data_IF_325573634687
#
_entry.id   IF_325573634687
#
_cell.length_a   1.000
_cell.length_b   1.000
_cell.length_c   1.000
_cell.angle_alpha   90.00
_cell.angle_beta   90.00
_cell.angle_gamma   90.00
#
_symmetry.space_group_name_H-M   'P 1'
#
loop_
_entity.id
_entity.type
_entity.pdbx_description
1 polymer ?
#
# COMPACT_ATOMS: atom_id res chain seq x y z
N UNK A 1 24.39 9.72 -32.71
CA UNK A 1 23.91 10.47 -31.65
C UNK A 1 22.00 10.60 -31.45
N UNK A 2 21.38 10.46 -32.51
CA UNK A 2 19.80 10.36 -32.18
C UNK A 2 19.42 9.13 -31.95
N UNK A 3 19.69 8.20 -31.69
CA UNK A 3 19.48 6.91 -31.42
C UNK A 3 19.39 6.72 -29.69
N UNK A 4 20.45 7.86 -28.99
CA UNK A 4 20.89 7.41 -27.59
C UNK A 4 19.41 8.57 -27.02
N UNK A 5 19.28 9.57 -27.68
CA UNK A 5 18.27 10.64 -27.36
C UNK A 5 16.60 9.84 -27.08
N UNK A 6 16.67 9.11 -28.13
CA UNK A 6 14.66 8.39 -27.58
C UNK A 6 15.28 7.53 -26.79
N UNK A 7 15.96 6.48 -27.08
CA UNK A 7 15.81 5.45 -25.15
C UNK A 7 15.54 6.54 -24.40
N UNK A 8 16.09 7.45 -24.07
CA UNK A 8 16.22 7.98 -22.49
C UNK A 8 15.28 9.39 -22.44
N UNK A 9 14.55 9.38 -23.39
CA UNK A 9 12.69 9.74 -23.65
C UNK A 9 12.25 9.09 -23.25
N UNK A 10 12.12 7.62 -23.81
CA UNK A 10 10.95 6.97 -23.61
C UNK A 10 12.00 6.00 -22.22
N UNK A 11 12.64 6.22 -21.70
CA UNK A 11 12.76 5.55 -20.35
C UNK A 11 12.48 6.50 -19.52
N UNK A 12 12.58 7.81 -19.36
CA UNK A 12 11.66 8.65 -18.59
C UNK A 12 9.96 8.88 -19.00
N UNK A 13 9.47 8.37 -20.02
CA UNK A 13 7.93 8.30 -20.27
C UNK A 13 7.31 7.51 -19.54
N UNK A 14 8.08 6.05 -19.73
CA UNK A 14 7.92 4.69 -18.95
C UNK A 14 7.69 4.71 -16.60
N UNK A 15 9.12 5.65 -16.48
CA UNK A 15 9.14 5.68 -14.91
C UNK A 15 8.03 7.10 -14.71
N UNK A 16 7.10 7.74 -15.30
CA UNK A 16 6.81 8.80 -15.41
C UNK A 16 5.31 8.10 -15.20
N UNK A 17 5.05 6.82 -15.82
CA UNK A 17 3.70 6.45 -16.10
C UNK A 17 3.95 5.23 -14.84
N UNK A 18 4.94 4.49 -14.58
CA UNK A 18 4.85 3.35 -13.51
C UNK A 18 4.94 4.33 -12.03
N UNK A 19 4.90 5.77 -12.18
CA UNK A 19 4.72 6.23 -10.87
C UNK A 19 3.52 7.25 -10.90
N UNK A 20 2.78 7.25 -11.84
CA UNK A 20 1.12 8.16 -11.69
C UNK A 20 0.26 7.47 -11.07
N UNK A 21 0.15 6.38 -10.04
CA UNK A 21 -1.04 6.29 -9.23
C UNK A 21 -0.29 6.75 -7.77
N UNK A 22 0.87 7.52 -7.41
CA UNK A 22 1.27 7.89 -6.58
C UNK A 22 1.54 10.13 -6.84
N UNK A 23 0.41 10.32 -7.48
CA UNK A 23 0.36 11.47 -8.33
C UNK A 23 -0.16 12.67 -6.95
N UNK A 24 -1.38 12.02 -6.10
CA UNK A 24 -1.80 12.57 -5.06
C UNK A 24 -0.27 13.43 -4.16
N UNK A 25 -1.20 15.20 -4.17
CA UNK A 25 -0.43 15.79 -2.90
C UNK A 25 -0.85 15.76 -1.65
N UNK A 26 -1.37 14.68 -1.08
CA UNK A 26 -1.22 14.15 0.05
C UNK A 26 -0.68 13.94 1.32
N UNK A 27 -0.51 13.60 2.32
CA UNK A 27 0.46 12.73 3.35
C UNK A 27 1.17 11.68 2.72
N UNK A 28 0.45 10.82 2.97
CA UNK A 28 0.68 9.84 2.56
C UNK A 28 0.69 8.78 1.38
N UNK A 29 0.24 9.81 0.52
CA UNK A 29 1.75 9.53 -1.49
C UNK A 29 2.82 10.23 -0.99
N UNK A 30 3.18 11.22 -0.46
CA UNK A 30 4.55 12.01 -0.18
C UNK A 30 5.32 10.79 0.75
N UNK A 31 4.67 9.92 1.65
CA UNK A 31 5.39 9.12 2.48
C UNK A 31 5.69 7.53 1.85
N UNK A 32 4.57 7.51 0.79
CA UNK A 32 4.98 6.00 0.30
C UNK A 32 5.66 6.54 -1.21
N UNK A 33 5.94 7.59 -1.88
CA UNK A 33 7.04 8.15 -2.37
C UNK A 33 8.49 8.25 -1.47
N UNK A 34 8.62 8.68 -0.67
CA UNK A 34 9.54 8.49 0.40
C UNK A 34 10.07 7.44 1.02
N UNK A 35 9.42 6.35 0.98
CA UNK A 35 9.52 4.97 1.90
C UNK A 35 11.02 4.25 1.12
N UNK A 36 11.92 4.04 1.95
CA UNK A 36 13.05 3.36 1.66
C UNK A 36 12.41 2.05 0.97
N UNK A 37 11.77 1.47 -0.29
CA UNK A 37 11.41 0.17 -0.71
C UNK A 37 12.66 -0.59 -1.28
N UNK A 38 13.72 0.06 -1.87
CA UNK A 38 14.56 -0.91 -1.86
C UNK A 38 14.56 -2.09 -1.36
N UNK A 39 15.02 -1.80 0.12
CA UNK A 39 15.16 -2.88 1.04
C UNK A 39 13.86 -3.91 1.83
N UNK A 40 12.84 -3.59 0.76
CA UNK A 40 11.68 -3.75 0.93
C UNK A 40 11.33 -5.28 0.34
N UNK A 41 10.27 -6.37 1.04
CA UNK A 41 9.77 -7.01 -0.16
C UNK A 41 8.71 -6.82 -1.50
N UNK A 42 8.18 -5.37 -1.39
CA UNK A 42 7.69 -4.86 -2.00
C UNK A 42 8.61 -4.12 -3.42
N UNK A 43 9.70 -3.91 -3.13
CA UNK A 43 10.43 -3.51 -4.39
C UNK A 43 10.01 -2.32 -4.56
N UNK A 44 10.62 -1.28 -5.61
CA UNK A 44 10.50 0.27 -5.64
C UNK A 44 9.06 -0.07 -6.36
N UNK A 45 8.31 1.09 -6.31
CA UNK A 45 6.79 1.19 -6.29
C UNK A 45 7.09 0.99 -8.12
N UNK A 46 7.94 0.81 -8.59
CA UNK A 46 7.97 1.07 -10.39
C UNK A 46 7.49 -0.33 -10.67
N UNK A 47 8.34 -1.00 -9.87
CA UNK A 47 8.25 -2.64 -9.96
C UNK A 47 6.65 -3.21 -9.48
N UNK A 48 6.14 -2.73 -8.74
CA UNK A 48 4.88 -3.43 -8.29
C UNK A 48 4.09 -3.96 -9.46
N UNK A 49 3.52 -5.23 -9.22
CA UNK A 49 2.11 -5.51 -9.96
C UNK A 49 1.34 -4.52 -10.55
N UNK A 50 0.49 -4.26 -11.67
CA UNK A 50 -0.39 -3.14 -12.36
C UNK A 50 -1.67 -3.50 -11.09
N UNK A 51 -1.85 -4.50 -10.74
CA UNK A 51 -2.76 -4.29 -9.53
C UNK A 51 -2.49 -4.07 -8.06
N UNK A 52 -1.56 -4.14 -7.97
CA UNK A 52 -1.36 -3.35 -6.66
C UNK A 52 -1.16 -2.03 -6.92
N UNK A 53 -0.86 -1.08 -8.17
CA UNK A 53 -0.33 0.49 -8.34
C UNK A 53 -1.99 0.74 -8.63
N UNK A 54 -2.77 -0.20 -9.19
CA UNK A 54 -4.49 0.37 -9.19
C UNK A 54 -4.97 0.56 -7.93
N UNK A 55 -5.25 -0.60 -7.16
CA UNK A 55 -5.52 -0.32 -5.73
C UNK A 55 -4.96 0.58 -4.91
N UNK A 56 -3.39 0.80 -4.75
CA UNK A 56 -2.95 1.98 -4.35
C UNK A 56 -3.13 3.80 -4.32
N UNK A 57 -3.61 3.71 -5.74
CA UNK A 57 -4.22 4.38 -6.33
C UNK A 57 -5.79 4.85 -6.00
N UNK A 58 -6.33 3.71 -6.42
CA UNK A 58 -7.83 3.95 -5.44
C UNK A 58 -7.79 4.20 -3.96
N UNK A 59 -7.18 3.67 -3.10
CA UNK A 59 -6.84 3.71 -2.18
C UNK A 59 -6.67 5.37 -1.73
N UNK A 60 -5.64 5.82 -2.51
CA UNK A 60 -5.59 7.18 -2.16
C UNK A 60 -6.19 8.10 -2.37
N UNK A 61 -6.67 7.78 -3.96
CA UNK A 61 -7.71 8.85 -4.00
C UNK A 61 -9.48 8.74 -2.99
N UNK A 62 -9.41 8.50 -2.20
CA UNK A 62 -10.53 7.69 -1.65
C UNK A 62 -10.65 9.12 -0.14
N UNK A 63 -11.40 9.21 -0.28
CA UNK A 63 -11.54 10.38 1.06
C UNK A 63 -12.28 9.15 2.12
N UNK A 64 -12.34 8.08 2.41
CA UNK A 64 -12.56 6.90 3.41
C UNK A 64 -11.30 6.46 3.77
N UNK A 65 -11.64 6.01 4.99
CA UNK A 65 -10.08 5.34 5.73
C UNK A 65 -10.02 4.23 5.41
N UNK A 66 -9.06 3.61 4.29
CA UNK A 66 -8.39 2.81 3.41
C UNK A 66 -7.19 2.32 3.60
N UNK A 67 -6.84 1.09 4.35
CA UNK A 67 -5.82 0.12 3.78
C UNK A 67 -6.21 -1.19 2.74
N UNK A 68 -4.83 -1.18 2.02
CA UNK A 68 -4.42 -2.34 1.43
C UNK A 68 -2.98 -2.97 2.28
N UNK A 69 -3.37 -4.44 2.98
CA UNK A 69 -2.66 -5.69 3.05
C UNK A 69 -2.49 -6.41 1.60
N UNK A 70 -1.03 -6.20 1.49
CA UNK A 70 -0.10 -6.87 0.24
C UNK A 70 0.83 -7.98 0.61
N UNK A 71 0.45 -8.89 -0.47
CA UNK A 71 1.65 -10.06 -0.32
C UNK A 71 1.59 -11.38 1.13
N UNK A 72 2.22 -11.94 0.66
CA UNK A 72 2.25 -12.94 1.81
C UNK A 72 2.55 -12.59 3.39
N UNK A 73 3.20 -11.43 3.48
CA UNK A 73 3.21 -10.58 5.00
C UNK A 73 2.16 -9.68 5.28
N UNK A 74 1.33 -9.53 3.98
CA UNK A 74 -0.06 -8.47 4.43
C UNK A 74 0.80 -6.97 5.04
N UNK A 75 1.74 -6.79 4.02
CA UNK A 75 2.06 -5.60 4.12
C UNK A 75 1.26 -4.52 3.99
N UNK A 76 1.13 -3.15 5.34
CA UNK A 76 0.45 -2.35 5.02
C UNK A 76 0.54 -1.18 4.45
N UNK A 77 -0.53 -0.98 3.12
CA UNK A 77 -0.40 0.56 2.58
C UNK A 77 -1.72 1.31 3.15
N UNK A 78 -1.97 2.75 3.44
CA UNK A 78 -2.87 2.95 3.58
C UNK A 78 -2.88 4.78 3.39
N UNK A 79 -4.53 5.09 3.52
CA UNK A 79 -4.00 6.62 3.07
C UNK A 79 -4.51 7.49 4.51
N UNK A 80 -4.54 8.67 4.29
CA UNK A 80 -4.25 9.71 4.86
C UNK A 80 -5.37 9.44 6.45
N UNK A 81 -6.81 9.72 5.61
CA UNK A 81 -8.15 9.17 6.54
C UNK A 81 -8.04 7.35 7.40
N UNK A 82 -7.07 6.77 6.95
CA UNK A 82 -6.48 5.73 7.52
C UNK A 82 -5.54 6.10 8.94
N UNK A 83 -4.52 6.30 8.07
CA UNK A 83 -3.39 6.97 9.13
C UNK A 83 -3.87 8.35 10.57
N UNK A 84 -5.30 8.66 10.94
CA UNK A 84 -5.95 8.80 11.85
C UNK A 84 -6.51 7.68 12.39
N UNK A 85 -7.00 6.64 11.75
CA UNK A 85 -7.40 5.54 12.48
C UNK A 85 -6.14 4.77 13.43
N UNK A 86 -5.32 4.79 12.63
CA UNK A 86 -4.17 4.52 13.06
C UNK A 86 -3.17 4.64 14.29
N UNK A 87 -3.53 6.36 14.78
CA UNK A 87 -3.20 6.92 15.84
C UNK A 87 -1.75 7.10 16.18
N UNK A 88 -1.34 6.23 16.90
CA UNK A 88 0.11 6.61 17.27
C UNK A 88 1.12 5.18 16.36
N UNK A 89 0.17 4.29 15.70
CA UNK A 89 0.90 3.60 14.74
C UNK A 89 1.35 4.27 13.80
N UNK A 90 1.10 5.38 13.53
CA UNK A 90 1.11 6.35 11.98
C UNK A 90 2.50 6.97 12.73
N UNK A 91 3.65 7.34 11.16
CA UNK A 91 4.04 6.17 9.99
C UNK A 91 4.30 4.83 10.20
N UNK A 92 5.01 4.77 11.54
CA UNK A 92 5.49 3.02 11.91
C UNK A 92 4.82 2.11 11.03
N UNK A 93 3.77 1.97 10.81
CA UNK A 93 2.84 0.98 10.01
C UNK A 93 2.93 0.88 8.58
N UNK A 94 3.48 1.82 8.15
CA UNK A 94 3.79 2.07 6.44
C UNK A 94 4.90 0.95 6.14
N UNK A 95 4.21 -0.26 5.41
CA UNK A 95 5.04 -0.97 4.69
C UNK A 95 5.42 -2.17 5.65
N UNK A 96 4.64 -2.29 7.27
CA UNK A 96 4.65 -3.43 8.15
C UNK A 96 4.07 -4.49 7.82
N UNK A 97 3.89 -5.94 8.20
CA UNK A 97 3.06 -7.02 8.75
C UNK A 97 1.96 -6.54 9.15
N UNK A 98 0.33 -6.26 8.64
CA UNK A 98 -0.88 -6.23 9.15
C UNK A 98 -0.57 -6.84 10.91
N UNK A 99 -0.33 -8.48 11.19
CA UNK A 99 -0.58 -8.59 12.16
C UNK A 99 0.36 -8.52 12.98
N UNK A 100 1.25 -7.68 12.80
CA UNK A 100 2.07 -7.13 13.72
C UNK A 100 1.61 -6.03 13.88
N UNK A 101 1.01 -4.78 13.45
CA UNK A 101 0.70 -3.66 13.51
C UNK A 101 -0.73 -3.36 14.38
N UNK A 102 -1.18 -4.66 14.21
CA UNK A 102 -2.53 -4.70 15.32
C UNK A 102 -2.31 -6.12 15.59
N UNK A 103 -1.55 -5.83 16.48
CA UNK A 103 -0.63 -7.22 17.64
C UNK A 103 -1.55 -7.42 18.52
N UNK A 104 -2.58 -6.91 19.17
CA UNK A 104 -3.83 -6.21 20.38
C UNK A 104 -4.62 -7.56 19.68
N UNK A 105 -5.01 -7.14 18.56
CA UNK A 105 -6.31 -7.52 17.56
C UNK A 105 -6.39 -8.88 17.00
N UNK A 106 -4.82 -9.65 17.23
CA UNK A 106 -4.00 -10.52 16.10
C UNK A 106 -5.21 -12.02 16.05
N UNK A 107 -5.61 -12.76 17.49
CA UNK A 107 -6.70 -13.20 17.28
C UNK A 107 -7.96 -12.94 16.82
N UNK A 108 -8.64 -11.87 16.51
CA UNK A 108 -9.23 -11.77 15.79
C UNK A 108 -9.05 -11.79 14.21
N UNK A 109 -8.18 -11.17 13.91
CA UNK A 109 -7.74 -11.08 12.72
C UNK A 109 -7.01 -12.08 11.79
N UNK A 110 -6.41 -12.87 12.03
CA UNK A 110 -5.61 -14.27 11.19
C UNK A 110 -6.35 -14.52 11.02
N UNK A 111 -7.22 -15.38 11.39
CA UNK A 111 -7.97 -16.28 11.12
C UNK A 111 -9.00 -15.75 9.71
N UNK A 112 -9.16 -14.08 9.48
CA UNK A 112 -9.86 -13.34 8.59
C UNK A 112 -8.30 -13.74 7.49
N UNK A 113 -7.54 -13.49 7.92
CA UNK A 113 -6.40 -13.35 6.89
C UNK A 113 -6.15 -14.45 5.74
N UNK A 114 -6.34 -15.84 7.25
CA UNK A 114 -6.45 -17.47 6.70
C UNK A 114 -7.27 -17.47 5.60
N UNK A 115 -8.43 -17.36 5.57
CA UNK A 115 -9.41 -17.43 4.81
C UNK A 115 -9.05 -16.61 3.22
N UNK A 116 -8.62 -15.26 3.56
CA UNK A 116 -7.87 -14.79 2.42
C UNK A 116 -7.05 -15.09 1.50
N UNK A 117 -5.78 -15.73 2.08
CA UNK A 117 -5.29 -16.38 1.62
C UNK A 117 -5.33 -17.88 0.75
N UNK A 118 -6.37 -18.59 1.19
CA UNK A 118 -7.08 -19.63 0.60
C UNK A 118 -7.69 -19.44 -0.35
N UNK A 119 -7.86 -18.01 -1.05
CA UNK A 119 -8.55 -17.79 -1.84
C UNK A 119 -10.08 -16.88 -1.78
N UNK A 120 -10.76 -17.26 -0.62
CA UNK A 120 -11.63 -17.11 -0.27
C UNK A 120 -12.04 -15.39 0.33
N UNK A 121 -13.23 -14.88 -0.30
CA UNK A 121 -13.15 -13.24 0.03
C UNK A 121 -14.29 -13.35 1.33
N UNK A 122 -13.75 -12.18 1.91
CA UNK A 122 -14.00 -12.37 3.31
C UNK A 122 -14.92 -10.75 3.48
N UNK A 123 -15.47 -10.66 4.12
CA UNK A 123 -16.33 -8.90 4.39
C UNK A 123 -17.37 -9.02 5.81
N UNK A 124 -16.76 -8.78 6.80
CA UNK A 124 -17.13 -8.01 8.21
C UNK A 124 -17.83 -6.66 8.23
N UNK A 125 -18.92 -6.80 8.28
CA UNK A 125 -19.95 -5.53 8.39
C UNK A 125 -19.75 -5.34 10.04
N UNK A 126 -19.57 -3.97 10.32
CA UNK A 126 -19.55 -3.16 11.71
C UNK A 126 -19.04 -4.33 12.70
N UNK A 127 -17.38 -4.86 12.51
CA UNK A 127 -17.00 -5.86 13.00
C UNK A 127 -16.33 -4.38 14.43
N UNK A 128 -16.62 -5.25 15.80
CA UNK A 128 -16.24 -4.46 16.83
C UNK A 128 -14.92 -5.25 17.30
N UNK A 129 -13.82 -4.13 17.08
CA UNK A 129 -12.54 -3.79 17.43
C UNK A 129 -12.37 -3.33 18.43
N UNK A 130 -11.65 -4.33 19.43
CA UNK A 130 -11.43 -3.27 20.71
C UNK A 130 -10.11 -2.84 20.13
N UNK A 131 -9.67 -1.77 20.71
CA UNK A 131 -8.31 -1.39 20.49
C UNK A 131 -7.45 -0.83 21.48
#
# INVERSE_FOLDING_TARGET
MRHALRSSLMEHGLASAASAFLHEDNEMAGRLRAYPWADSRLRQPQQWPEALRTLVGVMLGSDQPMFTAWGRDGLMLYNDGYAQVLGNKHPHALGRPCLEVWSEIRDTLAPLFDRVFQGRAVHEADMPLVL
#
